data_IF_066891637135
#
_entry.id   IF_066891637135
#
_cell.length_a   1.000
_cell.length_b   1.000
_cell.length_c   1.000
_cell.angle_alpha   90.00
_cell.angle_beta   90.00
_cell.angle_gamma   90.00
#
_symmetry.space_group_name_H-M   'P 1'
#
loop_
_entity.id
_entity.type
_entity.pdbx_description
1 polymer ?
#
# COMPACT_ATOMS: atom_id res chain seq x y z
N UNK A 1 6.20 9.47 -9.32
CA UNK A 1 6.04 9.28 -7.71
C UNK A 1 5.01 8.41 -7.89
N UNK A 2 3.62 7.83 -7.87
CA UNK A 2 2.83 6.69 -6.87
C UNK A 2 3.49 5.63 -7.55
N UNK A 3 3.56 5.70 -8.75
CA UNK A 3 4.34 4.07 -9.51
C UNK A 3 5.52 3.97 -9.11
N UNK A 4 6.47 4.83 -8.50
CA UNK A 4 7.91 4.69 -8.24
C UNK A 4 7.90 4.25 -6.55
N UNK A 5 6.98 4.23 -5.81
CA UNK A 5 6.45 4.13 -4.85
C UNK A 5 5.95 2.68 -4.51
N UNK A 6 5.07 1.85 -5.63
CA UNK A 6 4.87 1.04 -5.93
C UNK A 6 5.79 -0.04 -6.23
N UNK A 7 6.21 0.45 -7.37
CA UNK A 7 7.65 -0.46 -7.60
C UNK A 7 9.13 -0.73 -6.55
N UNK A 8 8.65 0.35 -5.47
CA UNK A 8 9.55 -0.17 -4.28
C UNK A 8 9.01 -1.40 -3.39
N UNK A 9 7.71 -1.70 -3.69
CA UNK A 9 7.34 -3.03 -3.01
C UNK A 9 8.13 -4.03 -2.91
N UNK A 10 8.30 -5.10 -2.49
CA UNK A 10 8.89 -6.29 -2.68
C UNK A 10 7.62 -7.08 -2.12
N UNK A 11 6.79 -7.51 -3.01
CA UNK A 11 5.79 -8.76 -2.94
C UNK A 11 6.09 -10.62 -2.01
N UNK A 12 6.23 -10.15 -0.82
CA UNK A 12 6.43 -11.44 -0.23
C UNK A 12 6.10 -12.71 -0.31
N UNK A 13 4.37 -12.52 -0.06
CA UNK A 13 3.28 -13.38 -0.43
C UNK A 13 2.10 -12.40 -0.89
N UNK A 14 1.28 -13.23 -1.63
CA UNK A 14 -0.26 -12.34 -1.87
C UNK A 14 -1.06 -13.84 -2.42
N UNK A 15 -1.97 -13.48 -1.71
CA UNK A 15 -3.47 -14.31 -1.78
C UNK A 15 -4.66 -13.64 -2.16
N UNK A 16 -5.18 -13.77 -3.31
CA UNK A 16 -6.08 -12.66 -3.97
C UNK A 16 -7.58 -13.67 -4.00
N UNK A 17 -8.51 -13.66 -3.07
CA UNK A 17 -9.73 -14.27 -3.04
C UNK A 17 -10.72 -13.54 -3.73
N UNK A 18 -10.80 -13.57 -5.01
CA UNK A 18 -12.16 -13.17 -5.62
C UNK A 18 -13.68 -13.64 -5.62
N UNK A 19 -13.71 -14.64 -5.35
CA UNK A 19 -14.97 -14.87 -5.00
C UNK A 19 -15.60 -14.35 -3.52
N UNK A 20 -14.96 -14.57 -1.90
CA UNK A 20 -14.56 -13.84 -1.06
C UNK A 20 -14.58 -11.94 -0.80
N UNK A 21 -13.44 -11.88 -1.95
CA UNK A 21 -13.25 -10.04 -2.39
C UNK A 21 -12.48 -9.86 -0.75
N UNK A 22 -11.30 -10.94 -0.42
CA UNK A 22 -10.54 -10.72 0.43
C UNK A 22 -9.20 -10.70 -0.20
N UNK A 23 -7.86 -9.68 0.28
CA UNK A 23 -6.76 -10.09 -0.20
C UNK A 23 -6.19 -9.81 0.88
N UNK A 24 -5.29 -10.86 0.91
CA UNK A 24 -3.98 -10.82 1.81
C UNK A 24 -2.49 -10.94 1.81
N UNK A 25 -1.69 -9.98 1.75
CA UNK A 25 -0.47 -9.44 1.04
C UNK A 25 0.46 -9.23 2.25
N UNK A 26 1.31 -9.88 2.22
CA UNK A 26 2.90 -9.83 2.86
C UNK A 26 3.80 -9.33 1.79
N UNK A 27 4.14 -7.67 2.38
CA UNK A 27 5.37 -7.20 1.84
C UNK A 27 6.67 -6.69 2.55
N UNK A 28 7.69 -6.04 1.89
CA UNK A 28 8.85 -5.58 2.43
C UNK A 28 8.88 -4.39 1.72
N UNK A 29 9.55 -3.14 2.54
CA UNK A 29 9.42 -1.69 1.46
C UNK A 29 11.01 -1.62 2.45
N UNK A 30 11.89 -1.75 1.31
CA UNK A 30 13.42 -1.20 1.03
C UNK A 30 13.54 0.08 2.23
N UNK A 31 14.33 0.16 3.18
CA UNK A 31 14.80 1.23 4.31
C UNK A 31 15.13 2.39 3.42
N UNK A 32 15.76 2.09 2.42
CA UNK A 32 16.23 3.23 1.66
C UNK A 32 15.26 3.89 0.53
N UNK A 33 13.80 3.36 0.91
CA UNK A 33 12.76 3.56 -0.32
C UNK A 33 12.41 5.47 0.09
N UNK A 34 11.98 5.72 -1.25
CA UNK A 34 12.11 7.07 -1.59
C UNK A 34 11.02 7.87 -0.41
N UNK A 35 9.52 6.71 0.29
CA UNK A 35 8.43 6.51 1.22
C UNK A 35 9.14 7.05 2.77
N UNK A 36 10.50 6.86 2.73
CA UNK A 36 10.96 7.13 4.11
C UNK A 36 11.94 8.71 3.99
N UNK A 37 11.95 8.87 3.09
CA UNK A 37 13.25 10.24 2.31
C UNK A 37 12.06 11.32 2.94
N UNK A 38 13.15 11.75 4.26
CA UNK A 38 12.44 12.94 5.04
C UNK A 38 11.14 12.82 6.15
N UNK A 39 10.75 11.26 5.58
CA UNK A 39 9.47 11.07 7.00
C UNK A 39 10.27 9.61 7.84
N UNK A 40 10.41 10.16 8.97
CA UNK A 40 11.58 11.82 9.71
C UNK A 40 12.49 11.05 9.47
N UNK A 41 13.30 12.41 9.03
CA UNK A 41 14.98 12.15 8.77
C UNK A 41 15.27 11.25 10.19
N UNK A 42 15.16 11.27 11.34
CA UNK A 42 15.99 10.37 12.58
C UNK A 42 15.03 9.55 12.69
N UNK A 43 13.88 9.12 12.35
CA UNK A 43 12.52 8.14 12.70
C UNK A 43 12.13 7.50 11.36
N UNK A 44 12.49 6.93 10.46
CA UNK A 44 11.79 6.66 9.43
C UNK A 44 10.60 5.54 9.63
N UNK A 45 9.32 6.30 8.96
CA UNK A 45 7.74 5.78 9.33
C UNK A 45 7.18 5.83 8.07
N UNK A 46 6.66 4.91 7.87
CA UNK A 46 5.36 4.78 6.74
C UNK A 46 4.34 5.84 6.83
N UNK A 47 4.06 6.68 6.14
CA UNK A 47 3.48 7.39 5.98
C UNK A 47 2.17 6.80 6.09
N UNK A 48 0.53 6.92 6.73
CA UNK A 48 -0.33 6.94 6.80
C UNK A 48 -1.06 6.70 5.24
N UNK A 49 -0.80 7.71 4.53
CA UNK A 49 -0.97 7.80 3.51
C UNK A 49 -0.14 6.57 2.07
N UNK A 50 1.04 6.39 2.30
CA UNK A 50 1.59 5.24 1.85
C UNK A 50 0.65 4.01 1.98
N UNK A 51 0.63 3.72 3.48
CA UNK A 51 -0.12 2.55 3.85
C UNK A 51 -1.81 2.65 2.96
N UNK A 52 -2.69 3.93 2.52
CA UNK A 52 -3.87 3.55 1.96
C UNK A 52 -3.46 3.23 0.83
N UNK A 53 -2.43 4.00 -0.15
CA UNK A 53 -1.94 4.07 -1.10
C UNK A 53 -1.93 2.25 -1.93
N UNK A 54 -1.15 1.60 -0.83
CA UNK A 54 -1.09 0.45 -1.11
C UNK A 54 -2.30 -0.27 -0.59
N UNK A 55 -2.66 -0.21 0.32
CA UNK A 55 -4.46 -1.25 0.20
C UNK A 55 -5.08 -0.78 -1.16
N UNK A 56 -4.96 0.47 -1.41
CA UNK A 56 -5.85 0.92 -2.90
C UNK A 56 -5.05 -0.17 -3.94
N UNK A 57 -3.99 -0.09 -4.16
CA UNK A 57 -3.40 -0.92 -5.59
C UNK A 57 -3.89 -1.91 -5.40
N UNK A 58 -4.11 -2.81 -4.02
CA UNK A 58 -4.25 -4.31 -4.10
C UNK A 58 -5.95 -4.17 -3.68
N UNK A 59 -6.84 -3.61 -3.75
CA UNK A 59 -7.69 -3.35 -3.79
C UNK A 59 -8.66 -3.36 -5.57
N UNK A 60 -7.96 -2.51 -6.23
CA UNK A 60 -7.75 -2.70 -7.96
C UNK A 60 -7.62 -3.46 -8.35
N UNK A 61 -6.32 -4.85 -7.48
CA UNK A 61 -6.46 -5.84 -8.43
C UNK A 61 -7.36 -6.86 -8.02
N UNK A 62 -7.81 -6.95 -7.11
CA UNK A 62 -8.49 -8.11 -6.29
C UNK A 62 -10.17 -7.63 -6.84
N UNK A 63 -10.87 -6.53 -7.21
CA UNK A 63 -11.84 -6.03 -7.90
C UNK A 63 -11.23 -6.17 -10.35
N UNK A 64 -10.51 -6.22 -9.99
CA UNK A 64 -9.43 -6.62 -11.18
C UNK A 64 -10.37 -5.04 -12.29
N UNK A 65 -10.48 -4.10 -11.58
CA UNK A 65 -10.85 -2.43 -12.51
C UNK A 65 -10.33 -1.61 -11.60
N UNK A 66 -10.26 -0.57 -12.36
CA UNK A 66 -9.58 0.56 -12.57
C UNK A 66 -10.62 1.59 -11.46
N UNK A 67 -10.32 1.74 -10.59
CA UNK A 67 -11.77 2.10 -9.53
C UNK A 67 -10.68 3.51 -9.17
N UNK A 68 -10.85 4.17 -8.63
CA UNK A 68 -11.36 5.80 -8.01
C UNK A 68 -12.12 5.68 -6.39
N UNK A 69 -10.72 6.03 -5.54
CA UNK A 69 -11.36 6.61 -4.56
C UNK A 69 -11.62 7.80 -4.17
N UNK A 70 -13.19 7.71 -4.10
CA UNK A 70 -13.65 9.50 -3.34
C UNK A 70 -13.49 9.66 -2.13
N UNK A 71 -13.71 8.59 -1.01
CA UNK A 71 -13.46 9.15 0.50
C UNK A 71 -12.83 7.80 1.66
N UNK A 72 -12.48 7.97 2.32
CA UNK A 72 -12.00 7.30 3.16
C UNK A 72 -12.94 7.42 4.36
N UNK A 73 -14.02 6.65 4.67
CA UNK A 73 -15.35 7.03 5.62
C UNK A 73 -14.23 6.54 7.49
N UNK A 74 -13.30 5.75 7.61
CA UNK A 74 -12.44 5.31 8.90
C UNK A 74 -10.79 5.21 8.36
N UNK A 75 -10.19 5.01 8.88
CA UNK A 75 -8.95 4.98 9.12
C UNK A 75 -8.04 5.22 10.55
N UNK A 76 -7.55 3.78 11.16
CA UNK A 76 -7.27 3.79 12.29
C UNK A 76 -5.57 3.23 12.03
N UNK A 77 -4.13 4.15 12.36
CA UNK A 77 -3.34 3.52 12.21
C UNK A 77 -2.98 3.39 13.91
N UNK A 78 -2.11 2.34 14.00
CA UNK A 78 -2.07 2.13 15.65
C UNK A 78 -0.36 1.62 15.78
#
# INVERSE_FOLDING_TARGET
MVDEILKSLRVIDENLDHEKLEARVKLSIPGDSIVFKGHFPERPLLAGAYQLLIAVHWLKKLLNENITTERISEAKFR
#
